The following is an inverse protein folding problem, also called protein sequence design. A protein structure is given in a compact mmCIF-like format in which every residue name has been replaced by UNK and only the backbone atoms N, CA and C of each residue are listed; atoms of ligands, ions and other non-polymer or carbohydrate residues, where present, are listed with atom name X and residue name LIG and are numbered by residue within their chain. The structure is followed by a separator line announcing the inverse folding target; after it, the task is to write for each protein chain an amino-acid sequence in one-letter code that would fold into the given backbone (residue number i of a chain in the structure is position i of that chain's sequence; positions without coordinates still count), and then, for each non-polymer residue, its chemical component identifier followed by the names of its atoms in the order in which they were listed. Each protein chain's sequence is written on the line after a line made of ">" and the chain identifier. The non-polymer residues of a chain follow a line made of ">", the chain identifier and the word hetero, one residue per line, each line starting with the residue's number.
data_IF_143847954804
#
_entry.id   IF_143847954804
#
_cell.length_a   1.000
_cell.length_b   1.000
_cell.length_c   1.000
_cell.angle_alpha   90.00
_cell.angle_beta   90.00
_cell.angle_gamma   90.00
#
_symmetry.space_group_name_H-M   'P 1'
#
loop_
_entity.id
_entity.type
_entity.pdbx_description
1 polymer ?
#
# COMPACT_ATOMS: atom_id res chain seq x y z
N UNK A 1 -8.84 38.98 19.95
CA UNK A 1 -9.40 37.40 20.78
C UNK A 1 -10.65 37.07 20.35
N UNK A 2 -11.27 35.94 19.87
CA UNK A 2 -11.95 35.67 19.60
C UNK A 2 -12.70 35.23 20.68
N UNK A 3 -14.03 35.48 20.84
CA UNK A 3 -15.24 35.04 22.07
C UNK A 3 -15.39 34.02 21.97
N UNK A 4 -15.55 33.28 20.52
CA UNK A 4 -16.07 31.80 20.72
C UNK A 4 -15.04 30.80 21.40
N UNK A 5 -13.56 31.09 21.24
CA UNK A 5 -12.54 30.66 21.72
C UNK A 5 -12.30 30.71 23.11
N UNK A 6 -12.82 31.71 23.90
CA UNK A 6 -12.87 31.84 25.56
C UNK A 6 -14.39 30.79 25.45
N UNK A 7 -15.24 31.36 25.40
CA UNK A 7 -16.25 30.38 25.82
C UNK A 7 -15.81 28.97 25.54
N UNK A 8 -15.34 28.13 24.28
CA UNK A 8 -14.68 26.81 24.60
C UNK A 8 -13.95 26.77 25.51
N UNK A 9 -13.20 27.11 25.90
CA UNK A 9 -11.96 27.22 27.19
C UNK A 9 -12.64 27.36 28.33
N UNK A 10 -13.66 27.83 28.38
CA UNK A 10 -14.09 27.91 30.22
C UNK A 10 -16.01 27.08 30.20
N UNK A 11 -15.95 26.32 28.82
CA UNK A 11 -17.05 25.35 28.91
C UNK A 11 -16.98 24.26 29.35
N UNK A 12 -17.75 24.49 30.55
CA UNK A 12 -18.09 23.21 31.18
C UNK A 12 -18.47 21.53 30.73
N UNK A 13 -18.89 21.82 29.18
CA UNK A 13 -19.13 20.43 28.41
C UNK A 13 -18.04 19.18 28.97
N UNK A 14 -18.42 18.18 29.03
CA UNK A 14 -17.99 16.94 29.77
C UNK A 14 -17.23 16.51 28.11
N UNK A 15 -16.58 16.24 27.45
CA UNK A 15 -16.14 15.83 26.39
C UNK A 15 -16.62 13.97 26.14
N UNK A 16 -17.10 13.76 24.99
CA UNK A 16 -18.07 12.55 24.90
C UNK A 16 -17.18 11.12 25.42
N UNK A 17 -17.52 10.44 26.18
CA UNK A 17 -16.46 9.58 26.63
C UNK A 17 -16.21 8.83 25.64
N UNK A 18 -16.95 8.53 24.36
CA UNK A 18 -15.99 7.77 22.98
C UNK A 18 -15.19 8.63 22.22
N UNK A 19 -15.07 9.48 22.29
CA UNK A 19 -14.32 10.62 21.46
C UNK A 19 -13.01 10.58 22.44
N UNK A 20 -13.13 10.68 24.03
CA UNK A 20 -11.86 10.41 24.84
C UNK A 20 -10.90 9.23 24.86
N UNK A 21 -11.95 8.10 24.69
CA UNK A 21 -11.69 6.73 24.47
C UNK A 21 -10.88 6.47 22.67
N UNK A 22 -11.32 7.36 21.84
CA UNK A 22 -10.64 7.34 20.58
C UNK A 22 -9.60 7.73 20.51
N UNK A 23 -9.40 9.62 21.37
CA UNK A 23 -8.10 10.08 21.28
C UNK A 23 -6.98 9.37 21.93
N UNK A 24 -7.27 8.84 23.24
CA UNK A 24 -6.22 7.99 24.19
C UNK A 24 -5.55 6.96 23.00
N UNK A 25 -6.77 6.18 22.21
CA UNK A 25 -6.24 5.28 21.50
C UNK A 25 -5.52 5.67 20.13
N UNK A 26 -5.60 6.58 19.55
CA UNK A 26 -4.85 7.47 18.39
C UNK A 26 -3.32 8.16 18.97
N UNK A 27 -3.16 8.22 20.19
CA UNK A 27 -1.93 8.75 20.87
C UNK A 27 -1.03 7.66 21.29
N UNK A 28 -1.89 6.47 21.66
CA UNK A 28 -0.83 5.45 22.02
C UNK A 28 -0.46 5.07 21.05
N UNK A 29 -1.36 4.66 19.82
CA UNK A 29 -1.07 3.81 17.96
C UNK A 29 0.32 5.13 17.84
N UNK A 30 0.02 6.52 17.78
CA UNK A 30 1.32 7.70 17.75
C UNK A 30 2.37 7.06 18.30
N UNK A 31 2.95 6.86 19.45
CA UNK A 31 3.80 6.40 20.36
C UNK A 31 4.71 4.71 19.91
N UNK A 32 3.59 4.30 19.14
CA UNK A 32 4.21 3.19 18.99
C UNK A 32 4.50 3.37 17.04
N UNK A 33 4.47 4.10 16.66
CA UNK A 33 4.74 4.92 15.25
C UNK A 33 5.65 3.94 14.52
N UNK A 34 7.03 3.97 14.78
CA UNK A 34 7.95 3.14 14.72
C UNK A 34 7.74 1.79 14.09
N UNK A 35 7.41 1.38 15.14
CA UNK A 35 6.91 -0.22 15.22
C UNK A 35 6.06 -0.48 14.11
N UNK A 36 4.78 0.21 14.41
CA UNK A 36 4.02 0.98 13.20
C UNK A 36 4.12 -0.01 11.79
N UNK A 37 4.91 1.59 11.69
CA UNK A 37 5.98 1.82 10.22
C UNK A 37 6.69 0.31 9.86
N UNK A 38 7.23 0.22 10.62
CA UNK A 38 8.24 -1.12 10.41
C UNK A 38 7.69 -2.72 9.93
N UNK A 39 6.64 -2.70 11.23
CA UNK A 39 6.02 -4.03 10.47
C UNK A 39 5.04 -3.53 9.23
N UNK A 40 4.30 -2.73 9.10
CA UNK A 40 4.01 -2.55 7.53
C UNK A 40 4.95 -2.15 5.82
N UNK A 41 6.20 -1.94 6.26
CA UNK A 41 7.60 -1.91 5.50
C UNK A 41 8.01 -3.39 5.24
N UNK A 42 7.71 -4.07 6.67
CA UNK A 42 7.95 -5.85 6.30
C UNK A 42 6.91 -6.49 5.57
N UNK A 43 5.81 -6.37 5.72
CA UNK A 43 4.93 -7.23 5.00
C UNK A 43 5.04 -6.37 3.68
N UNK A 44 4.93 -5.06 3.72
CA UNK A 44 5.55 -4.83 2.05
C UNK A 44 6.46 -5.34 1.76
N UNK A 45 7.53 -5.93 1.91
CA UNK A 45 8.91 -6.56 1.37
C UNK A 45 8.43 -7.98 1.69
N UNK A 46 7.68 -8.58 2.25
CA UNK A 46 7.31 -10.09 2.22
C UNK A 46 6.58 -9.94 1.16
N UNK A 47 5.34 -9.01 0.83
CA UNK A 47 4.87 -9.31 -0.77
C UNK A 47 5.38 -9.25 -1.76
N UNK A 48 6.93 -8.18 -1.92
CA UNK A 48 7.47 -7.85 -2.72
C UNK A 48 8.40 -9.25 -3.06
N UNK A 49 9.03 -9.89 -1.92
CA UNK A 49 9.64 -11.35 -2.43
C UNK A 49 8.61 -12.13 -2.50
N UNK A 50 7.44 -12.23 -2.77
CA UNK A 50 6.21 -13.15 -3.00
C UNK A 50 6.36 -12.63 -4.44
N UNK A 51 6.16 -11.62 -5.09
CA UNK A 51 5.75 -10.84 -6.05
C UNK A 51 6.74 -11.62 -7.43
N UNK A 52 8.29 -11.61 -6.75
CA UNK A 52 9.43 -11.66 -7.55
C UNK A 52 9.41 -13.24 -7.50
N UNK A 53 8.53 -14.20 -6.91
CA UNK A 53 9.16 -15.51 -7.14
C UNK A 53 7.87 -15.72 -8.04
N UNK A 54 6.88 -15.27 -8.29
CA UNK A 54 5.87 -15.19 -9.23
C UNK A 54 6.25 -14.23 -10.75
N UNK A 55 6.73 -13.19 -10.98
CA UNK A 55 7.52 -12.25 -11.56
C UNK A 55 8.92 -11.98 -11.91
N UNK A 56 8.91 -12.47 -11.92
CA UNK A 56 10.94 -12.33 -12.20
C UNK A 56 11.28 -11.10 -13.11
N UNK A 57 11.20 -9.95 -12.48
CA UNK A 57 11.49 -8.53 -13.47
C UNK A 57 12.92 -7.76 -13.17
N UNK A 58 13.77 -8.89 -13.24
CA UNK A 58 15.23 -8.93 -12.70
C UNK A 58 16.23 -9.91 -13.67
N UNK A 59 15.39 -10.80 -14.41
CA UNK A 59 16.12 -12.13 -14.31
C UNK A 59 16.36 -12.88 -12.96
N UNK A 60 15.81 -12.41 -11.81
CA UNK A 60 16.07 -13.62 -10.80
C UNK A 60 14.87 -14.08 -10.30
N UNK A 61 14.75 -15.28 -11.18
CA UNK A 61 13.84 -16.34 -10.98
C UNK A 61 14.13 -17.41 -9.94
N UNK A 62 13.61 -17.80 -8.61
CA UNK A 62 13.68 -18.67 -7.85
C UNK A 62 12.93 -19.93 -8.80
N UNK A 63 12.29 -20.09 -9.83
CA UNK A 63 12.04 -21.14 -10.54
C UNK A 63 12.26 -20.88 -11.91
N UNK A 64 12.91 -22.21 -12.37
CA UNK A 64 13.43 -21.94 -13.88
C UNK A 64 12.39 -22.75 -14.86
N UNK A 65 11.29 -21.67 -14.97
CA UNK A 65 9.63 -22.34 -16.04
C UNK A 65 9.09 -21.60 -16.58
N UNK A 66 8.90 -21.50 -17.64
CA UNK A 66 7.75 -21.02 -18.59
C UNK A 66 6.64 -20.72 -18.08
N UNK A 67 6.61 -19.87 -16.71
CA UNK A 67 5.28 -19.87 -15.46
C UNK A 67 4.37 -19.26 -16.17
N UNK A 68 3.69 -18.39 -15.43
CA UNK A 68 2.46 -17.37 -15.65
C UNK A 68 3.33 -16.31 -16.20
N UNK A 69 4.28 -15.82 -15.90
CA UNK A 69 4.80 -14.61 -16.65
C UNK A 69 4.53 -14.83 -18.49
N UNK A 70 5.38 -16.36 -19.02
CA UNK A 70 5.40 -16.60 -20.20
C UNK A 70 3.97 -16.46 -20.85
N UNK A 71 2.83 -17.19 -20.25
CA UNK A 71 1.51 -16.90 -20.56
C UNK A 71 0.88 -15.71 -21.21
N UNK A 72 1.32 -14.98 -19.66
CA UNK A 72 1.17 -13.15 -20.00
C UNK A 72 1.76 -12.98 -21.31
N UNK A 73 3.29 -12.90 -21.42
CA UNK A 73 4.13 -12.68 -22.30
C UNK A 73 3.58 -12.72 -23.60
N UNK A 74 3.12 -13.96 -23.59
CA UNK A 74 2.37 -14.49 -24.95
C UNK A 74 1.16 -13.28 -25.76
N UNK A 75 0.47 -12.97 -24.34
CA UNK A 75 -0.64 -11.85 -25.05
C UNK A 75 0.14 -10.49 -25.07
N UNK A 76 1.07 -10.16 -24.56
CA UNK A 76 1.82 -9.08 -24.86
C UNK A 76 2.92 -8.67 -23.75
N UNK A 77 4.16 -7.82 -24.04
CA UNK A 77 5.05 -7.61 -23.25
C UNK A 77 4.09 -6.47 -21.77
N UNK A 78 3.17 -5.53 -22.45
CA UNK A 78 2.41 -4.85 -22.31
C UNK A 78 1.27 -5.27 -20.67
N UNK A 79 0.72 -6.39 -21.08
CA UNK A 79 0.13 -7.26 -20.46
C UNK A 79 0.86 -7.75 -19.05
N UNK A 80 2.11 -8.89 -19.57
CA UNK A 80 2.85 -8.98 -18.42
C UNK A 80 3.36 -7.88 -17.36
N UNK A 81 3.76 -6.55 -17.91
CA UNK A 81 3.78 -5.44 -17.22
C UNK A 81 2.90 -5.26 -16.48
N UNK A 82 1.32 -4.87 -16.94
CA UNK A 82 -0.20 -4.56 -16.12
C UNK A 82 0.15 -5.42 -15.13
N UNK A 83 0.03 -7.13 -15.87
CA UNK A 83 0.50 -7.95 -14.54
C UNK A 83 0.89 -7.75 -13.22
N UNK A 84 2.46 -7.97 -13.58
CA UNK A 84 3.65 -8.02 -12.50
C UNK A 84 3.44 -6.57 -11.63
N UNK A 85 3.30 -5.11 -12.60
CA UNK A 85 3.01 -4.28 -12.08
C UNK A 85 1.31 -3.74 -10.60
N UNK A 86 0.41 -4.47 -11.30
CA UNK A 86 -0.47 -4.79 -9.75
C UNK A 86 -0.19 -6.03 -9.19
N UNK A 87 0.33 -6.95 -9.41
CA UNK A 87 1.20 -7.98 -8.40
C UNK A 87 1.88 -7.77 -7.00
N UNK A 88 2.64 -6.60 -7.78
CA UNK A 88 4.06 -6.36 -7.20
C UNK A 88 3.07 -5.72 -5.66
N UNK A 89 2.43 -4.30 -5.75
CA UNK A 89 1.81 -3.77 -5.28
C UNK A 89 0.66 -4.27 -4.08
N UNK A 90 0.37 -5.01 -5.25
CA UNK A 90 -1.04 -5.64 -4.29
C UNK A 90 -0.81 -7.15 -2.87
N UNK A 91 0.44 -7.38 -3.51
CA UNK A 91 0.81 -8.59 -2.80
C UNK A 91 1.09 -8.05 -1.34
N UNK A 92 2.27 -7.14 -1.32
CA UNK A 92 2.46 -6.52 -0.22
C UNK A 92 1.62 -6.20 1.18
N UNK A 93 0.11 -5.38 0.03
CA UNK A 93 -0.98 -4.67 1.08
C UNK A 93 -1.59 -6.25 1.10
N UNK A 94 -2.12 -6.87 0.82
CA UNK A 94 -2.47 -8.18 1.14
C UNK A 94 -2.20 -8.76 2.10
N UNK A 95 -0.99 -9.16 2.22
CA UNK A 95 -0.23 -9.41 3.39
C UNK A 95 -0.12 -8.33 4.77
N UNK A 96 -0.20 -7.16 4.40
CA UNK A 96 -0.16 -6.82 5.69
C UNK A 96 -2.02 -6.59 6.09
N UNK A 97 -3.02 -6.67 5.05
CA UNK A 97 -4.22 -6.69 5.63
C UNK A 97 -4.50 -8.41 6.66
N UNK A 98 -3.31 -9.40 6.19
CA UNK A 98 -3.56 -10.32 6.94
C UNK A 98 -2.75 -10.52 7.89
N UNK A 99 -1.55 -9.36 8.11
CA UNK A 99 -0.74 -9.77 8.99
C UNK A 99 -1.01 -8.70 10.21
N UNK A 100 -1.60 -7.52 10.04
CA UNK A 100 -1.83 -6.45 10.48
C UNK A 100 -3.01 -6.10 11.51
N UNK A 101 -3.23 -5.49 12.76
CA UNK A 101 -4.40 -5.48 13.60
C UNK A 101 -5.24 -4.14 12.80
N UNK A 102 -6.29 -4.63 12.73
CA UNK A 102 -6.96 -3.03 11.67
C UNK A 102 -7.08 -1.92 12.38
N UNK A 103 -6.81 -1.71 13.87
CA UNK A 103 -6.63 -0.25 14.39
C UNK A 103 -5.27 0.49 13.58
N UNK A 104 -4.02 -0.40 14.04
CA UNK A 104 -2.61 -0.57 12.89
C UNK A 104 -2.92 0.09 11.48
N UNK A 105 -3.29 -0.29 11.00
CA UNK A 105 -3.38 -0.14 9.74
C UNK A 105 -4.58 0.75 9.19
N UNK A 106 -5.38 1.14 10.30
CA UNK A 106 -6.35 2.25 9.93
C UNK A 106 -5.19 3.82 10.35
N UNK A 107 -4.33 3.50 11.26
CA UNK A 107 -3.50 4.74 11.81
C UNK A 107 -2.67 5.01 10.86
N UNK A 108 -1.80 4.03 9.90
CA UNK A 108 -1.09 3.95 9.02
C UNK A 108 -1.91 4.80 7.56
N UNK A 109 -2.96 4.37 7.39
CA UNK A 109 -3.98 4.74 6.26
C UNK A 109 -4.52 5.71 6.59
N UNK A 110 -4.85 6.77 7.56
CA UNK A 110 -5.41 7.67 7.87
C UNK A 110 -4.28 9.24 7.75
N UNK A 111 -2.93 8.79 7.83
CA UNK A 111 -1.53 9.48 8.15
C UNK A 111 -1.37 9.39 6.60
N UNK A 112 -1.05 7.94 6.07
CA UNK A 112 -0.01 8.00 4.90
C UNK A 112 -0.34 7.56 3.83
N UNK A 113 -1.26 7.12 3.70
CA UNK A 113 -2.86 6.86 2.50
C UNK A 113 -1.85 7.24 1.18
N UNK A 114 -0.97 8.45 0.86
CA UNK A 114 -0.56 8.73 -0.51
C UNK A 114 1.06 8.28 -0.52
N UNK A 115 1.20 8.73 0.16
CA UNK A 115 3.01 7.74 1.27
C UNK A 115 2.97 6.47 0.68
N UNK A 116 1.99 5.62 1.02
CA UNK A 116 2.61 4.03 1.19
C UNK A 116 1.62 3.62 -0.34
N UNK A 117 1.08 4.46 -1.15
CA UNK A 117 0.78 4.18 -2.74
C UNK A 117 2.00 4.31 -3.01
N UNK A 118 2.12 5.72 -3.57
CA UNK A 118 3.46 6.34 -4.56
C UNK A 118 4.67 6.21 -4.21
N UNK A 119 5.41 5.72 -2.75
CA UNK A 119 7.06 5.60 -2.71
C UNK A 119 7.22 4.62 -3.27
N UNK A 120 6.69 3.33 -3.16
CA UNK A 120 6.74 2.05 -3.59
C UNK A 120 6.37 1.85 -4.94
N UNK A 121 6.04 2.47 -5.34
CA UNK A 121 5.93 3.13 -6.90
C UNK A 121 6.77 3.67 -7.33
N UNK A 122 7.44 5.03 -6.65
CA UNK A 122 8.20 5.44 -7.26
C UNK A 122 9.57 4.72 -7.15
N UNK A 123 10.07 4.00 -5.89
CA UNK A 123 11.34 3.48 -5.59
C UNK A 123 11.35 2.18 -6.56
N UNK A 124 10.21 1.70 -6.77
CA UNK A 124 10.64 0.76 -8.48
C UNK A 124 10.60 1.60 -9.56
N UNK A 125 9.63 2.44 -9.96
CA UNK A 125 9.97 3.10 -10.75
C UNK A 125 11.97 3.69 -11.11
N UNK A 126 12.43 4.47 -9.85
CA UNK A 126 13.83 4.69 -9.81
C UNK A 126 14.75 3.44 -10.04
N UNK A 127 14.38 2.26 -9.38
CA UNK A 127 14.90 0.99 -9.95
C UNK A 127 14.83 0.59 -11.06
N UNK A 128 13.41 0.74 -11.88
CA UNK A 128 13.59 0.27 -13.41
C UNK A 128 14.37 1.51 -14.31
N UNK A 129 14.48 2.97 -14.06
CA UNK A 129 14.61 3.25 -14.68
C UNK A 129 16.89 3.23 -14.26
N UNK A 130 17.55 2.77 -13.19
CA UNK A 130 18.62 1.79 -12.99
C UNK A 130 18.68 0.78 -13.85
N UNK A 131 17.75 -0.30 -13.97
CA UNK A 131 18.12 -1.67 -14.73
C UNK A 131 18.06 -1.38 -16.68
N UNK A 132 16.97 0.36 -17.04
CA UNK A 132 17.84 0.32 -18.25
C UNK A 132 19.01 1.28 -18.14
N UNK A 133 19.68 1.98 -17.64
CA UNK A 133 20.97 2.36 -17.26
C UNK A 133 22.16 1.12 -17.49
N UNK A 134 21.87 -0.19 -17.09
CA UNK A 134 22.35 -1.17 -16.99
C UNK A 134 22.63 -2.18 -18.03
N UNK A 135 21.61 -1.87 -19.25
CA UNK A 135 21.34 -2.46 -20.62
C UNK A 135 20.70 -3.73 -20.60
N UNK A 136 20.18 -4.21 -19.21
CA UNK A 136 19.52 -5.77 -18.99
C UNK A 136 18.17 -5.57 -20.31
N UNK A 137 18.27 -6.42 -21.28
CA UNK A 137 17.61 -6.66 -22.47
C UNK A 137 16.38 -6.00 -22.19
N UNK A 138 16.27 -5.63 -23.31
CA UNK A 138 14.39 -5.96 -23.87
C UNK A 138 13.40 -4.89 -23.32
N UNK A 139 13.09 -4.13 -22.14
CA UNK A 139 12.03 -3.01 -21.97
C UNK A 139 11.58 -2.50 -22.37
N UNK A 140 10.31 -1.84 -23.17
CA UNK A 140 9.98 -1.04 -23.85
C UNK A 140 9.66 0.16 -22.97
N UNK A 141 9.35 1.93 -23.53
CA UNK A 141 9.20 2.74 -22.29
C UNK A 141 7.33 2.07 -22.10
N UNK A 142 6.70 1.74 -23.15
CA UNK A 142 5.51 1.15 -23.02
C UNK A 142 5.31 0.18 -21.60
N UNK A 143 6.15 -0.77 -22.15
CA UNK A 143 6.49 -1.94 -20.66
C UNK A 143 6.58 -1.21 -19.13
N UNK A 144 6.97 -0.06 -19.39
CA UNK A 144 7.36 0.67 -17.85
C UNK A 144 6.10 1.68 -17.65
N UNK A 145 5.55 2.30 -18.20
CA UNK A 145 4.13 3.19 -18.40
C UNK A 145 2.83 2.51 -17.78
N UNK A 146 3.03 0.94 -18.43
CA UNK A 146 1.71 -0.21 -18.17
C UNK A 146 2.12 -0.65 -16.55
N UNK A 147 3.16 -1.37 -16.26
CA UNK A 147 3.63 -1.26 -14.98
C UNK A 147 3.31 -0.24 -13.82
N UNK A 148 3.87 0.75 -14.27
CA UNK A 148 3.80 2.01 -13.20
C UNK A 148 1.91 2.00 -13.06
N UNK A 149 1.13 2.43 -14.33
CA UNK A 149 -0.17 2.60 -14.02
C UNK A 149 -1.39 1.05 -13.56
N UNK A 150 -1.10 0.35 -14.30
CA UNK A 150 -1.56 -1.03 -13.57
C UNK A 150 -1.42 -1.21 -11.87
N UNK A 151 -0.14 -0.77 -11.72
CA UNK A 151 0.22 -0.67 -10.08
C UNK A 151 -0.49 -0.25 -9.06
N UNK A 152 -0.37 1.19 -9.61
CA UNK A 152 -1.40 2.21 -8.93
C UNK A 152 -2.57 2.49 -9.05
N UNK A 153 -3.16 1.53 -10.14
CA UNK A 153 -4.58 1.05 -10.22
C UNK A 153 -5.03 0.13 -9.31
N UNK A 154 -4.46 -0.48 -9.35
CA UNK A 154 -4.80 -2.19 -8.70
C UNK A 154 -4.80 -1.77 -7.27
N UNK A 155 -3.44 -1.24 -6.57
CA UNK A 155 -3.35 -0.47 -4.86
C UNK A 155 -4.74 -0.05 -4.64
N UNK A 156 -5.21 1.54 -5.83
CA UNK A 156 -6.11 2.33 -5.52
C UNK A 156 -7.02 1.43 -5.43
N UNK A 157 -7.29 0.83 -6.24
CA UNK A 157 -8.75 -0.37 -6.44
C UNK A 157 -9.10 -1.00 -5.30
N UNK A 158 -8.16 -1.96 -4.72
CA UNK A 158 -7.76 -2.48 -3.06
C UNK A 158 -8.51 -1.54 -1.93
N UNK A 159 -7.61 -0.56 -2.02
CA UNK A 159 -7.26 0.67 -1.09
C UNK A 159 -9.16 0.85 -0.84
N UNK A 160 -10.09 1.03 -2.57
CA UNK A 160 -11.59 1.47 -1.94
C UNK A 160 -12.04 0.20 -1.38
N UNK A 161 -11.73 -0.64 -2.10
CA UNK A 161 -11.96 -1.85 -1.59
C UNK A 161 -12.44 -1.99 0.02
N UNK A 162 -11.31 -1.93 0.24
CA UNK A 162 -11.15 -1.88 2.39
C UNK A 162 -11.79 -1.07 3.05
N UNK A 163 -11.70 0.36 2.05
CA UNK A 163 -12.37 1.44 2.85
C UNK A 163 -13.91 1.26 2.78
N UNK A 164 -14.30 0.99 2.00
CA UNK A 164 -15.73 0.26 1.79
C UNK A 164 -16.28 -1.16 2.81
N UNK A 165 -15.61 -1.61 2.79
CA UNK A 165 -15.63 -3.11 3.89
C UNK A 165 -15.43 -2.30 5.60
N UNK A 166 -14.35 -1.38 5.61
CA UNK A 166 -14.49 -1.04 7.11
C UNK A 166 -15.58 0.28 7.71
N UNK A 167 -15.82 1.10 6.84
CA UNK A 167 -17.37 2.05 6.37
C UNK A 167 -18.82 1.02 7.20
N UNK A 168 -18.75 -0.19 6.30
CA UNK A 168 -19.76 -1.04 6.36
C UNK A 168 -19.72 -2.06 8.19
N UNK A 169 -18.29 -2.70 8.43
CA UNK A 169 -18.40 -3.11 9.77
C UNK A 169 -18.43 -1.77 10.71
N UNK A 170 -18.07 -0.76 10.79
CA UNK A 170 -18.15 0.71 11.43
C UNK A 170 -19.96 0.72 12.00
N UNK A 171 -20.48 1.13 10.64
CA UNK A 171 -21.85 1.30 10.79
C UNK A 171 -22.67 -0.06 11.37
N UNK A 172 -22.25 -1.11 11.08
CA UNK A 172 -23.25 -2.46 11.99
C UNK A 172 -22.62 -2.26 13.68
N UNK A 173 -22.03 -1.65 14.19
CA UNK A 173 -21.53 -1.52 15.83
C UNK A 173 -22.35 -0.33 16.44
N UNK A 174 -23.14 0.40 15.61
CA UNK A 174 -24.07 1.54 16.70
C UNK A 174 -25.36 1.54 15.54
#
# INVERSE_FOLDING_TARGET
>A
MNKEFLEFMTGKESVPEHLKSLAKKDILLSFHAKSIIAKFLGFQLLGALFSMSVCPQFGLGLVDGHGITHMVRMIGDWACAAFCGSLFLSAGLMVAFIGMKGEELWWVWNRYKFSLIFLPAILWSGLMLTNISLDLTGESISYHVMWIVSAVVAQWALLKMRSTMFLKHATLRY
#
